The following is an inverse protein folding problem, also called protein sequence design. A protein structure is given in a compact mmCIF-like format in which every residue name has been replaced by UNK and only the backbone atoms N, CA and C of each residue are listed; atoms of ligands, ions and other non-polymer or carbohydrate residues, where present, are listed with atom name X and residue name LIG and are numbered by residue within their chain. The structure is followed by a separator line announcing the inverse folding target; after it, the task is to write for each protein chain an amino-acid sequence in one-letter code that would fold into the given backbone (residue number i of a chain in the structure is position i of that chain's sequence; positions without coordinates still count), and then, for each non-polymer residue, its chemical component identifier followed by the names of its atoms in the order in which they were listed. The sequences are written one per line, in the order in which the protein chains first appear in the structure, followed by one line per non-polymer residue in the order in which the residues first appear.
data_IF_726951873553
#
_entry.id   IF_726951873553
#
_cell.length_a   1.000
_cell.length_b   1.000
_cell.length_c   1.000
_cell.angle_alpha   90.00
_cell.angle_beta   90.00
_cell.angle_gamma   90.00
#
_symmetry.space_group_name_H-M   'P 1'
#
loop_
_entity.id
_entity.type
_entity.pdbx_description
1 polymer ?
#
# COMPACT_ATOMS: atom_id res chain seq x y z
N UNK A 1 31.28 -10.78 32.27
CA UNK A 1 30.22 -10.56 32.89
C UNK A 1 28.98 -10.77 31.81
N UNK A 2 28.41 -11.38 31.28
CA UNK A 2 27.25 -11.66 30.59
C UNK A 2 26.33 -10.63 31.27
N UNK A 3 25.46 -9.33 30.37
CA UNK A 3 24.43 -8.53 30.93
C UNK A 3 23.66 -8.85 29.96
N UNK A 4 22.56 -9.81 30.16
CA UNK A 4 21.00 -9.99 28.77
C UNK A 4 20.55 -8.55 29.24
N UNK A 5 20.23 -7.92 27.58
CA UNK A 5 19.73 -7.14 27.26
C UNK A 5 17.98 -7.73 27.17
N UNK A 6 17.41 -7.27 28.00
CA UNK A 6 15.90 -7.16 28.11
C UNK A 6 15.54 -5.91 27.03
N UNK A 7 15.11 -6.80 25.80
CA UNK A 7 14.53 -5.56 25.08
C UNK A 7 12.93 -5.11 25.53
N UNK A 8 12.72 -4.29 26.00
CA UNK A 8 11.08 -4.14 26.51
C UNK A 8 10.23 -3.77 25.30
N UNK A 9 9.07 -4.63 25.82
CA UNK A 9 7.98 -4.59 24.86
C UNK A 9 7.51 -3.81 25.11
N UNK A 10 7.69 -2.92 23.99
CA UNK A 10 6.33 -1.80 23.41
C UNK A 10 5.65 -2.55 22.57
N UNK A 11 4.59 -3.64 22.53
CA UNK A 11 3.69 -3.71 22.01
C UNK A 11 2.44 -2.77 22.79
N UNK A 12 2.19 -1.64 22.51
CA UNK A 12 1.48 -0.98 22.06
C UNK A 12 0.34 -1.50 20.98
N UNK A 13 -0.26 -2.81 21.40
CA UNK A 13 -1.90 -2.31 20.10
C UNK A 13 -2.73 -1.28 20.05
N UNK A 14 -2.57 -1.04 18.70
CA UNK A 14 -3.05 0.33 17.95
C UNK A 14 -4.67 -0.19 18.34
N UNK A 15 -5.00 0.53 19.26
CA UNK A 15 -6.78 0.61 19.53
C UNK A 15 -7.30 1.27 18.30
N UNK A 16 -7.99 0.06 17.78
CA UNK A 16 -8.96 1.05 16.63
C UNK A 16 -9.84 1.88 17.15
N UNK A 17 -9.65 3.06 17.52
CA UNK A 17 -10.98 4.41 17.64
C UNK A 17 -10.97 4.75 16.30
N UNK A 18 -12.08 4.33 15.72
CA UNK A 18 -12.52 5.02 14.55
C UNK A 18 -14.26 5.16 14.67
N UNK A 19 -14.82 6.63 15.16
CA UNK A 19 -15.94 7.05 15.42
C UNK A 19 -16.79 6.91 14.17
N UNK A 20 -17.80 6.61 14.41
CA UNK A 20 -19.50 6.84 14.14
C UNK A 20 -19.44 6.89 12.69
N UNK A 21 -20.25 5.57 11.70
CA UNK A 21 -20.49 5.17 10.91
C UNK A 21 -19.44 4.42 9.70
N UNK A 22 -18.99 3.04 10.67
CA UNK A 22 -18.46 2.25 9.88
C UNK A 22 -19.47 1.53 8.50
N UNK A 23 -18.86 1.75 8.11
CA UNK A 23 -19.12 0.19 6.52
C UNK A 23 -18.48 -0.94 7.78
N UNK A 24 -19.81 -1.33 7.46
CA UNK A 24 -19.71 -2.78 8.76
C UNK A 24 -20.21 -3.88 7.51
N UNK A 25 -19.38 -4.95 7.67
CA UNK A 25 -20.07 -6.40 7.21
C UNK A 25 -19.79 -7.04 8.12
N UNK A 26 -20.51 -7.85 7.78
CA UNK A 26 -20.45 -9.04 8.46
C UNK A 26 -19.06 -10.40 7.99
N UNK A 27 -19.65 -11.23 9.08
CA UNK A 27 -18.51 -12.31 9.12
C UNK A 27 -17.97 -12.87 7.98
N UNK A 28 -18.97 -12.95 6.83
CA UNK A 28 -19.64 -13.67 5.35
C UNK A 28 -19.18 -12.05 4.11
N UNK A 29 -18.90 -11.00 4.61
CA UNK A 29 -18.59 -9.59 4.18
C UNK A 29 -19.97 -9.57 3.70
N UNK A 30 -20.98 -9.65 3.65
CA UNK A 30 -22.12 -8.84 3.59
C UNK A 30 -22.42 -7.22 4.06
N UNK A 31 -22.80 -6.59 3.07
CA UNK A 31 -22.88 -5.32 3.84
C UNK A 31 -24.32 -4.76 4.96
N UNK A 32 -23.89 -4.94 6.12
CA UNK A 32 -24.70 -4.39 7.12
C UNK A 32 -25.21 -2.93 7.21
N UNK A 33 -26.41 -2.73 6.92
CA UNK A 33 -27.13 -1.51 6.84
C UNK A 33 -27.87 -0.92 7.81
N UNK A 34 -27.08 0.35 8.13
CA UNK A 34 -28.48 0.69 9.30
C UNK A 34 -29.50 1.18 9.19
N UNK A 35 -30.50 1.41 10.06
CA UNK A 35 -32.04 1.67 10.21
C UNK A 35 -32.20 2.77 9.44
N UNK A 36 -31.09 3.98 9.33
CA UNK A 36 -31.50 5.16 8.62
C UNK A 36 -31.57 5.13 7.14
N UNK A 37 -30.63 4.22 6.70
CA UNK A 37 -30.57 3.58 5.51
C UNK A 37 -31.78 2.99 5.08
N UNK A 38 -31.76 2.04 6.19
CA UNK A 38 -33.22 0.71 5.89
C UNK A 38 -34.55 1.75 5.40
N UNK A 39 -34.82 2.89 6.42
CA UNK A 39 -36.03 4.11 6.06
C UNK A 39 -35.82 4.72 4.97
N UNK A 40 -34.82 4.88 4.58
CA UNK A 40 -34.83 5.57 3.24
C UNK A 40 -34.57 4.74 1.87
N UNK A 41 -34.14 3.79 2.00
CA UNK A 41 -34.87 2.63 0.94
C UNK A 41 -35.95 2.38 0.86
N UNK A 42 -36.84 2.32 1.87
CA UNK A 42 -38.33 1.69 2.62
C UNK A 42 -38.81 3.02 1.75
N UNK A 43 -38.93 4.27 1.71
CA UNK A 43 -39.42 5.54 1.74
C UNK A 43 -39.69 5.40 0.29
N UNK A 44 -38.08 5.14 -0.68
CA UNK A 44 -37.95 4.92 -2.07
C UNK A 44 -38.65 4.08 -2.58
N UNK A 45 -38.66 3.34 -2.21
CA UNK A 45 -39.65 1.88 -2.90
C UNK A 45 -41.44 2.08 -2.38
N UNK A 46 -41.90 2.95 -1.49
CA UNK A 46 -42.77 3.67 -1.28
C UNK A 46 -43.01 4.63 -2.63
N UNK A 47 -42.68 5.12 -2.55
CA UNK A 47 -42.67 6.55 -3.71
C UNK A 47 -42.58 5.90 -5.00
N UNK A 48 -41.80 4.99 -5.19
CA UNK A 48 -41.76 3.73 -6.21
C UNK A 48 -43.06 3.61 -6.74
N UNK A 49 -43.96 2.82 -5.69
CA UNK A 49 -45.12 2.20 -6.24
C UNK A 49 -46.59 3.19 -6.19
N UNK A 50 -46.37 4.20 -6.14
CA UNK A 50 -47.14 5.92 -5.72
C UNK A 50 -47.40 5.97 -7.33
N UNK A 51 -45.90 6.07 -7.80
CA UNK A 51 -46.08 6.57 -9.16
C UNK A 51 -44.69 6.00 -9.79
N UNK A 52 -45.08 4.44 -10.50
CA UNK A 52 -44.38 3.91 -10.89
C UNK A 52 -44.10 4.17 -12.82
N UNK A 53 -45.35 5.14 -13.60
CA UNK A 53 -45.19 5.04 -14.46
C UNK A 53 -43.99 6.67 -15.03
N UNK A 54 -44.42 7.35 -13.88
CA UNK A 54 -43.52 8.41 -14.31
C UNK A 54 -41.92 8.22 -13.76
N UNK A 55 -41.68 6.88 -12.91
CA UNK A 55 -40.20 7.17 -12.64
C UNK A 55 -39.70 5.75 -13.64
N UNK A 56 -40.51 4.76 -14.52
CA UNK A 56 -39.74 3.97 -15.39
C UNK A 56 -39.07 4.25 -16.73
N UNK A 57 -38.19 4.23 -17.28
CA UNK A 57 -38.01 4.58 -18.39
C UNK A 57 -38.59 3.25 -19.11
N UNK A 58 -38.44 3.04 -20.48
CA UNK A 58 -38.75 2.28 -21.70
C UNK A 58 -37.61 2.08 -22.20
N UNK A 59 -36.86 1.03 -22.59
CA UNK A 59 -35.68 0.33 -22.91
C UNK A 59 -35.93 -1.00 -23.95
N UNK A 60 -35.99 -0.62 -25.16
CA UNK A 60 -36.24 -1.84 -26.25
C UNK A 60 -37.66 -2.63 -25.90
N UNK A 61 -38.66 -1.28 -25.57
CA UNK A 61 -40.41 -1.80 -25.60
C UNK A 61 -40.38 -2.44 -23.95
N UNK A 62 -39.38 -2.74 -23.22
CA UNK A 62 -39.72 -2.98 -21.78
C UNK A 62 -39.46 -1.72 -21.04
N UNK A 63 -40.29 -1.73 -19.86
CA UNK A 63 -40.30 -0.97 -18.68
C UNK A 63 -39.14 -0.96 -18.04
N UNK A 64 -38.10 -0.41 -17.56
CA UNK A 64 -37.12 -0.83 -16.33
C UNK A 64 -37.52 -0.42 -15.10
N UNK A 65 -36.95 -1.35 -13.98
CA UNK A 65 -37.40 -1.13 -12.79
C UNK A 65 -36.40 -0.12 -11.97
N UNK A 66 -36.67 1.17 -11.52
CA UNK A 66 -36.04 2.20 -11.24
C UNK A 66 -35.24 2.26 -10.21
N UNK A 67 -35.61 0.57 -9.14
CA UNK A 67 -34.73 0.32 -8.19
C UNK A 67 -33.72 -0.57 -8.55
N UNK A 68 -33.91 -0.90 -9.15
CA UNK A 68 -32.76 -2.62 -9.87
C UNK A 68 -32.14 -1.91 -11.54
N UNK A 69 -30.95 -2.22 -11.29
CA UNK A 69 -29.88 -2.10 -12.38
C UNK A 69 -30.02 -2.31 -13.85
N UNK A 70 -30.56 -3.58 -13.60
CA UNK A 70 -30.83 -4.43 -15.40
C UNK A 70 -32.17 -5.11 -15.49
N UNK A 71 -33.06 -5.00 -14.47
CA UNK A 71 -34.22 -5.23 -14.42
C UNK A 71 -35.50 -4.96 -15.37
N UNK A 72 -36.00 -5.23 -15.88
CA UNK A 72 -37.07 -4.67 -17.12
C UNK A 72 -37.90 -5.60 -17.19
N UNK A 73 -39.17 -5.25 -17.61
CA UNK A 73 -40.90 -5.88 -17.92
C UNK A 73 -41.30 -5.38 -19.34
N UNK A 74 -42.13 -6.18 -19.83
CA UNK A 74 -42.71 -6.30 -20.53
C UNK A 74 -44.12 -5.67 -20.00
N UNK A 75 -44.61 -5.42 -19.90
CA UNK A 75 -45.84 -4.70 -18.51
C UNK A 75 -45.55 -4.09 -17.29
N UNK A 76 -46.38 -3.05 -17.25
CA UNK A 76 -46.18 -2.34 -16.10
C UNK A 76 -46.77 -3.08 -14.88
N UNK A 77 -47.57 -3.76 -15.02
CA UNK A 77 -48.07 -4.74 -13.95
C UNK A 77 -47.29 -5.72 -13.46
N UNK A 78 -46.79 -5.73 -14.29
CA UNK A 78 -45.53 -6.72 -13.83
C UNK A 78 -44.27 -6.23 -12.96
N UNK A 79 -43.99 -5.37 -13.45
CA UNK A 79 -42.69 -4.24 -13.02
C UNK A 79 -43.69 -3.80 -11.32
N UNK A 80 -44.51 -3.79 -11.73
CA UNK A 80 -45.48 -3.17 -9.89
C UNK A 80 -45.29 -4.88 -9.14
N UNK A 81 -45.44 -5.69 -9.30
CA UNK A 81 -45.92 -6.88 -8.81
C UNK A 81 -44.36 -7.44 -8.41
N UNK A 82 -43.51 -7.07 -9.36
CA UNK A 82 -42.09 -7.28 -8.96
C UNK A 82 -41.43 -6.19 -7.56
N UNK A 83 -41.62 -4.98 -7.78
CA UNK A 83 -41.50 -3.76 -6.83
C UNK A 83 -41.77 -4.28 -5.41
N UNK A 84 -42.76 -4.50 -5.55
CA UNK A 84 -43.93 -5.29 -4.27
C UNK A 84 -43.53 -6.24 -3.82
N UNK A 85 -43.04 -7.42 -4.31
CA UNK A 85 -42.68 -8.47 -3.78
C UNK A 85 -40.83 -8.68 -3.53
N UNK A 86 -40.01 -8.13 -4.47
CA UNK A 86 -38.65 -8.53 -4.20
C UNK A 86 -37.86 -6.78 -2.97
N UNK A 87 -38.50 -6.32 -3.79
CA UNK A 87 -37.93 -4.62 -2.85
C UNK A 87 -38.60 -5.09 -1.20
N UNK A 88 -38.83 -5.63 -0.71
CA UNK A 88 -39.50 -6.23 0.65
C UNK A 88 -38.34 -5.54 1.91
N UNK A 89 -38.65 -5.75 3.21
CA UNK A 89 -37.77 -5.85 4.36
C UNK A 89 -37.03 -7.03 4.30
N UNK A 90 -37.30 -7.94 3.54
CA UNK A 90 -36.55 -10.04 3.59
C UNK A 90 -35.55 -8.91 2.99
N UNK A 91 -34.88 -8.38 2.04
CA UNK A 91 -34.25 -8.55 1.06
C UNK A 91 -33.53 -7.09 1.52
N UNK A 92 -34.31 -6.39 2.90
CA UNK A 92 -33.38 -5.18 2.46
C UNK A 92 -33.88 -4.33 1.94
N UNK A 93 -34.91 -4.25 1.29
CA UNK A 93 -35.33 -3.68 -0.52
C UNK A 93 -33.99 -3.81 -1.14
N UNK A 94 -33.32 -4.55 -1.60
CA UNK A 94 -32.26 -4.63 -2.45
C UNK A 94 -32.44 -5.99 -3.15
N UNK A 95 -32.58 -5.81 -4.40
CA UNK A 95 -33.40 -7.13 -4.89
C UNK A 95 -32.22 -7.29 -5.86
N UNK A 96 -30.86 -6.98 -6.30
CA UNK A 96 -30.26 -7.15 -7.27
C UNK A 96 -28.96 -7.55 -7.08
N UNK A 97 -28.59 -7.92 -5.62
CA UNK A 97 -27.75 -8.22 -5.16
C UNK A 97 -26.74 -7.36 -3.78
N UNK A 98 -25.35 -8.24 -3.46
CA UNK A 98 -24.74 -7.39 -2.60
C UNK A 98 -23.82 -5.64 -3.27
N UNK A 99 -23.32 -6.31 -4.86
CA UNK A 99 -22.56 -4.95 -4.78
C UNK A 99 -23.84 -3.60 -5.57
N UNK A 100 -25.09 -3.83 -5.66
CA UNK A 100 -25.93 -2.50 -5.35
C UNK A 100 -25.46 -2.02 -3.90
N UNK A 101 -26.04 -2.94 -2.42
CA UNK A 101 -26.07 -3.28 -1.54
C UNK A 101 -24.49 -2.03 -0.92
N UNK A 102 -23.04 -2.70 -2.00
CA UNK A 102 -21.99 -1.85 -1.69
C UNK A 102 -22.06 -0.42 -2.56
N UNK A 103 -22.55 0.10 -3.53
CA UNK A 103 -22.80 0.77 -4.02
C UNK A 103 -23.69 2.60 -3.18
N UNK A 104 -24.60 1.60 -2.40
CA UNK A 104 -25.84 2.24 -1.51
C UNK A 104 -25.02 2.82 -0.36
N UNK A 105 -24.28 1.95 -0.22
CA UNK A 105 -23.49 2.04 1.20
C UNK A 105 -22.61 3.42 1.48
N UNK A 106 -22.07 3.05 -0.51
CA UNK A 106 -20.48 4.07 -0.43
C UNK A 106 -21.55 5.80 -0.87
N UNK A 107 -22.85 5.78 -1.34
CA UNK A 107 -23.34 6.87 -2.25
C UNK A 107 -23.51 7.20 -0.98
N UNK A 108 -24.17 7.14 0.34
CA UNK A 108 -24.63 7.13 1.40
C UNK A 108 -23.63 8.01 2.21
N UNK A 109 -22.66 7.28 2.49
CA UNK A 109 -21.25 8.04 2.62
C UNK A 109 -20.95 9.48 2.35
N UNK A 110 -20.82 8.95 0.92
CA UNK A 110 -19.99 10.40 -0.23
C UNK A 110 -21.27 11.73 0.35
N UNK A 111 -23.14 11.15 0.30
CA UNK A 111 -23.30 12.47 0.54
C UNK A 111 -23.41 12.90 1.79
N UNK A 112 -23.39 11.88 3.13
CA UNK A 112 -22.99 12.56 4.31
C UNK A 112 -21.98 13.08 4.33
N UNK A 113 -20.95 12.66 3.80
CA UNK A 113 -19.18 13.43 3.86
C UNK A 113 -19.35 14.46 3.38
N UNK A 114 -20.23 15.32 2.11
CA UNK A 114 -20.76 16.33 1.49
C UNK A 114 -21.80 17.17 2.34
N UNK A 115 -22.18 16.53 3.30
CA UNK A 115 -23.12 17.80 3.95
C UNK A 115 -24.38 17.49 3.09
N UNK A 116 -24.98 16.70 2.41
CA UNK A 116 -25.52 16.73 1.48
C UNK A 116 -27.06 14.91 2.10
N UNK A 117 -27.99 15.48 1.98
CA UNK A 117 -28.62 13.69 2.71
C UNK A 117 -29.11 13.55 1.14
N UNK A 118 -29.13 12.61 1.02
CA UNK A 118 -29.21 11.43 -0.20
C UNK A 118 -30.87 10.56 0.48
N UNK A 119 -32.00 11.39 -0.84
CA UNK A 119 -33.22 11.15 -0.59
C UNK A 119 -33.39 9.23 -1.95
N UNK A 120 -32.45 9.34 -2.47
CA UNK A 120 -32.73 8.08 -3.96
C UNK A 120 -31.73 7.61 -4.33
N UNK A 121 -31.47 6.65 -2.72
CA UNK A 121 -30.16 5.90 -2.65
C UNK A 121 -30.28 4.30 -4.06
N UNK A 122 -31.39 3.50 -3.88
CA UNK A 122 -31.98 2.75 -4.76
C UNK A 122 -31.84 3.57 -6.45
N UNK A 123 -32.11 3.91 -6.67
CA UNK A 123 -32.32 4.91 -8.22
C UNK A 123 -30.89 5.32 -8.74
N UNK A 124 -30.22 6.01 -7.64
CA UNK A 124 -28.80 6.24 -7.65
C UNK A 124 -27.71 5.35 -8.10
N UNK A 125 -27.87 4.33 -6.67
CA UNK A 125 -26.81 2.96 -7.00
C UNK A 125 -27.66 1.87 -7.99
N UNK A 126 -28.26 2.24 -8.86
CA UNK A 126 -29.09 1.33 -10.52
C UNK A 126 -28.38 2.10 -11.20
N UNK A 127 -28.85 3.96 -11.14
CA UNK A 127 -28.34 4.24 -12.60
C UNK A 127 -26.63 4.25 -12.80
N UNK A 128 -26.01 3.99 -11.56
CA UNK A 128 -24.11 4.21 -11.78
C UNK A 128 -23.80 2.65 -12.12
N UNK A 129 -24.58 1.44 -11.93
CA UNK A 129 -24.70 0.39 -12.31
C UNK A 129 -24.63 0.20 -14.33
N UNK A 130 -25.85 0.97 -14.08
CA UNK A 130 -25.64 1.21 -15.81
C UNK A 130 -25.22 1.96 -16.35
N UNK A 131 -24.63 3.45 -16.00
CA UNK A 131 -23.46 3.59 -16.50
C UNK A 131 -22.01 2.88 -16.87
N UNK A 132 -21.62 2.14 -15.98
CA UNK A 132 -20.30 1.79 -15.78
C UNK A 132 -20.22 0.13 -16.17
N UNK A 133 -21.38 -0.05 -15.93
CA UNK A 133 -20.98 -2.06 -16.11
C UNK A 133 -21.43 -1.98 -17.43
N UNK A 134 -20.36 -1.87 -18.62
CA UNK A 134 -20.75 -2.29 -20.40
C UNK A 134 -19.45 -3.27 -20.79
N UNK A 135 -20.65 -4.42 -21.46
CA UNK A 135 -22.29 -3.79 -21.74
C UNK A 135 -23.10 -4.37 -21.05
N UNK A 136 -24.04 -4.19 -20.87
CA UNK A 136 -25.38 -4.10 -19.75
C UNK A 136 -25.93 -5.45 -19.58
N UNK A 137 -26.04 -6.25 -18.68
CA UNK A 137 -26.31 -7.45 -18.09
C UNK A 137 -27.65 -7.52 -18.54
N UNK A 138 -27.99 -8.98 -18.88
CA UNK A 138 -29.62 -9.16 -19.09
C UNK A 138 -30.40 -8.78 -18.50
N UNK A 139 -31.67 -8.18 -18.87
CA UNK A 139 -32.66 -7.56 -18.34
C UNK A 139 -33.57 -8.79 -16.79
N UNK A 140 -33.49 -10.20 -17.43
CA UNK A 140 -33.93 -11.30 -16.70
C UNK A 140 -32.43 -11.44 -15.60
N UNK A 141 -31.65 -11.06 -15.57
CA UNK A 141 -30.70 -11.36 -14.42
C UNK A 141 -30.70 -10.94 -12.87
N UNK A 142 -30.65 -11.86 -11.87
CA UNK A 142 -31.23 -11.00 -10.40
C UNK A 142 -29.97 -11.42 -9.91
N UNK A 143 -29.08 -12.66 -10.29
CA UNK A 143 -27.35 -12.29 -9.57
C UNK A 143 -26.47 -11.91 -10.28
N UNK A 144 -26.55 -10.59 -10.14
CA UNK A 144 -25.84 -9.70 -11.08
C UNK A 144 -24.49 -9.50 -10.50
N UNK A 145 -23.95 -9.96 -9.29
CA UNK A 145 -23.11 -9.95 -8.39
C UNK A 145 -21.84 -11.44 -8.96
N UNK A 146 -21.82 -12.10 -9.88
CA UNK A 146 -21.64 -12.87 -10.43
C UNK A 146 -20.92 -12.50 -11.74
N UNK A 147 -21.61 -11.66 -12.16
CA UNK A 147 -20.89 -10.92 -13.79
C UNK A 147 -20.31 -9.41 -13.50
N UNK A 148 -20.55 -9.17 -11.97
CA UNK A 148 -19.33 -7.69 -11.91
C UNK A 148 -18.15 -7.82 -11.31
N UNK A 149 -17.24 -7.06 -11.84
CA UNK A 149 -15.84 -7.20 -10.79
C UNK A 149 -15.39 -5.55 -10.62
N UNK A 150 -15.32 -5.50 -9.59
CA UNK A 150 -14.67 -4.03 -8.67
C UNK A 150 -13.29 -3.49 -9.45
N UNK A 151 -13.25 -2.32 -10.27
CA UNK A 151 -11.83 -1.83 -10.93
C UNK A 151 -11.83 -0.57 -10.63
N UNK A 152 -10.12 -0.65 -10.18
CA UNK A 152 -9.81 0.53 -9.60
C UNK A 152 -9.22 1.25 -10.60
N UNK A 153 -9.56 2.22 -11.37
CA UNK A 153 -9.14 3.73 -11.97
C UNK A 153 -8.34 4.69 -11.64
N UNK A 154 -7.62 5.51 -12.10
CA UNK A 154 -7.16 6.92 -11.62
C UNK A 154 -8.30 7.83 -11.15
N UNK A 155 -9.74 7.60 -11.26
CA UNK A 155 -10.64 8.64 -11.50
C UNK A 155 -11.22 7.82 -9.98
N UNK A 156 -11.25 6.12 -9.82
CA UNK A 156 -11.75 5.83 -8.80
C UNK A 156 -12.33 4.71 -9.15
N UNK A 157 -12.59 3.49 -7.72
CA UNK A 157 -13.36 2.82 -7.90
C UNK A 157 -14.64 2.47 -8.72
N UNK A 158 -14.90 1.52 -9.51
CA UNK A 158 -16.31 1.26 -10.74
C UNK A 158 -16.48 -0.56 -10.80
N UNK A 159 -18.06 -0.57 -10.60
CA UNK A 159 -18.49 -2.04 -11.48
C UNK A 159 -18.29 -2.28 -12.59
N UNK A 160 -17.67 -3.03 -13.42
CA UNK A 160 -17.58 -3.20 -14.88
C UNK A 160 -18.05 -4.69 -14.80
N UNK A 161 -18.70 -5.11 -16.20
CA UNK A 161 -19.10 -6.46 -16.84
C UNK A 161 -17.69 -7.22 -16.73
N UNK A 162 -18.04 -8.50 -16.07
CA UNK A 162 -16.42 -9.16 -16.17
C UNK A 162 -15.95 -9.70 -17.49
N UNK A 163 -17.33 -9.86 -18.18
CA UNK A 163 -16.61 -10.64 -19.53
C UNK A 163 -15.85 -9.22 -20.39
N UNK A 164 -15.98 -8.16 -20.06
CA UNK A 164 -15.31 -7.18 -20.67
C UNK A 164 -14.29 -7.14 -20.14
N UNK A 165 -13.72 -7.30 -18.86
CA UNK A 165 -12.25 -7.57 -18.33
C UNK A 165 -11.37 -8.32 -19.02
N UNK A 166 -12.20 -9.51 -18.96
CA UNK A 166 -11.72 -10.87 -19.89
C UNK A 166 -10.81 -10.68 -20.95
N UNK A 167 -11.85 -9.37 -21.81
CA UNK A 167 -11.51 -9.89 -23.52
C UNK A 167 -11.49 -8.79 -23.64
N UNK A 168 -11.40 -7.19 -23.60
CA UNK A 168 -10.78 -5.87 -24.08
C UNK A 168 -10.32 -4.73 -23.17
N UNK A 169 -10.24 -5.25 -21.56
CA UNK A 169 -9.81 -4.37 -20.78
C UNK A 169 -7.97 -4.56 -20.70
N UNK A 170 -7.23 -3.64 -20.75
CA UNK A 170 -5.80 -4.02 -19.94
C UNK A 170 -6.05 -3.33 -18.35
N UNK A 171 -6.57 -4.34 -17.92
CA UNK A 171 -5.97 -4.31 -16.24
C UNK A 171 -5.52 -5.45 -16.00
N UNK A 172 -5.17 -5.27 -14.39
CA UNK A 172 -4.35 -6.27 -14.27
C UNK A 172 -5.28 -6.77 -12.72
N UNK A 173 -5.09 -8.09 -12.12
CA UNK A 173 -5.59 -8.77 -11.15
C UNK A 173 -4.93 -9.09 -10.36
N UNK A 174 -4.97 -8.81 -8.89
CA UNK A 174 -3.91 -9.00 -8.01
C UNK A 174 -5.63 -9.76 -6.62
N UNK A 175 -5.44 -10.75 -6.46
CA UNK A 175 -6.79 -11.48 -5.52
C UNK A 175 -7.53 -11.41 -6.14
N UNK A 176 -8.42 -10.65 -5.50
CA UNK A 176 -9.86 -10.34 -6.26
C UNK A 176 -10.13 -8.86 -6.64
N UNK A 177 -9.02 -8.25 -6.57
CA UNK A 177 -9.13 -6.66 -7.06
C UNK A 177 -8.60 -6.95 -8.89
N UNK A 178 -8.64 -5.81 -9.22
CA UNK A 178 -8.67 -5.64 -10.68
C UNK A 178 -8.32 -3.83 -10.67
N UNK A 179 -7.61 -3.30 -11.73
CA UNK A 179 -6.92 -2.23 -11.49
C UNK A 179 -6.74 -1.86 -12.93
N UNK A 180 -6.75 -0.74 -13.42
CA UNK A 180 -6.27 0.05 -14.90
C UNK A 180 -4.44 0.31 -14.57
N UNK A 181 -3.63 0.56 -15.37
CA UNK A 181 -2.38 1.23 -15.82
C UNK A 181 -2.75 2.53 -15.12
N UNK A 182 -3.54 3.10 -15.45
CA UNK A 182 -3.89 4.57 -14.94
C UNK A 182 -4.16 4.69 -13.48
N UNK A 183 -4.64 3.43 -12.90
CA UNK A 183 -4.62 3.54 -11.33
C UNK A 183 -3.25 2.97 -10.69
N UNK A 184 -2.44 2.21 -11.75
CA UNK A 184 -1.24 2.06 -11.00
C UNK A 184 -0.37 3.11 -11.03
N UNK A 185 -0.31 3.76 -12.12
CA UNK A 185 0.57 5.26 -12.11
C UNK A 185 -0.01 6.30 -11.01
N UNK A 186 -0.83 6.18 -10.61
CA UNK A 186 -1.80 6.59 -9.71
C UNK A 186 -0.98 6.51 -8.46
N UNK A 187 -1.00 5.62 -7.76
CA UNK A 187 -0.78 3.97 -6.68
C UNK A 187 1.06 4.44 -6.51
N UNK A 188 1.70 4.52 -7.58
CA UNK A 188 3.20 4.58 -7.52
C UNK A 188 3.70 6.50 -7.34
N UNK A 189 3.24 7.34 -7.79
CA UNK A 189 3.37 8.86 -7.46
C UNK A 189 2.97 8.73 -5.86
N UNK A 190 1.46 8.18 -5.59
CA UNK A 190 1.12 8.78 -4.24
C UNK A 190 2.13 7.96 -3.27
N UNK A 191 3.00 6.53 -3.85
CA UNK A 191 3.49 5.91 -2.86
C UNK A 191 4.81 6.68 -2.71
N UNK A 192 5.65 7.09 -4.10
CA UNK A 192 6.59 8.05 -3.50
C UNK A 192 6.55 9.64 -3.00
N UNK A 193 5.23 10.22 -3.11
CA UNK A 193 4.95 11.27 -2.06
C UNK A 193 4.69 11.05 -0.45
N UNK A 194 4.52 9.83 -0.44
CA UNK A 194 3.97 9.69 1.14
C UNK A 194 4.73 8.68 1.60
N UNK A 195 6.52 8.48 0.99
CA UNK A 195 7.63 7.86 1.48
C UNK A 195 6.94 6.17 1.88
N UNK A 196 6.43 5.85 1.02
CA UNK A 196 5.72 4.54 1.42
C UNK A 196 5.17 4.53 2.63
N UNK A 197 4.48 5.31 3.05
CA UNK A 197 3.22 4.99 4.34
C UNK A 197 1.89 4.59 3.51
N UNK A 198 1.24 3.65 3.88
CA UNK A 198 0.11 2.62 3.32
C UNK A 198 -1.13 3.72 3.73
N UNK A 199 -0.62 3.68 4.94
CA UNK A 199 -2.24 4.72 5.27
C UNK A 199 -2.35 6.24 4.87
N UNK A 200 -1.32 6.62 4.62
CA UNK A 200 -0.99 7.83 3.87
C UNK A 200 -1.44 7.84 2.05
N UNK A 201 -0.76 6.94 1.80
CA UNK A 201 -1.40 6.54 0.30
C UNK A 201 -3.03 6.25 -0.04
N UNK A 202 -3.44 5.63 0.94
CA UNK A 202 -4.43 4.85 1.06
C UNK A 202 -5.81 6.52 1.13
N UNK A 203 -5.66 6.82 1.72
CA UNK A 203 -6.07 8.34 2.03
C UNK A 203 -6.08 9.21 0.61
N UNK A 204 -4.75 9.41 0.15
CA UNK A 204 -4.35 10.52 -0.92
C UNK A 204 -5.12 9.59 -1.97
N UNK A 205 -5.49 8.57 -2.27
CA UNK A 205 -6.19 7.89 -3.18
C UNK A 205 -7.35 7.90 -3.35
N UNK A 206 -8.08 8.00 -2.25
CA UNK A 206 -8.77 8.18 -2.12
C UNK A 206 -9.71 9.24 -2.62
N UNK A 207 -9.06 10.51 -1.59
CA UNK A 207 -9.23 11.87 -1.80
C UNK A 207 -9.26 12.19 -3.56
N UNK A 208 -8.05 11.47 -4.12
CA UNK A 208 -7.98 11.73 -5.29
C UNK A 208 -9.51 11.37 -6.46
N UNK A 209 -9.80 10.30 -5.92
CA UNK A 209 -10.98 9.88 -6.45
C UNK A 209 -12.13 10.73 -6.31
N UNK A 210 -12.23 11.20 -4.78
CA UNK A 210 -13.16 11.93 -4.65
C UNK A 210 -13.52 13.28 -5.56
N UNK A 211 -11.83 14.42 -5.41
CA UNK A 211 -11.86 15.30 -7.00
C UNK A 211 -11.79 15.26 -8.17
N UNK A 212 -12.11 14.20 -8.66
CA UNK A 212 -12.44 13.55 -9.89
C UNK A 212 -13.96 13.19 -9.78
N UNK A 213 -14.76 13.45 -9.18
CA UNK A 213 -16.40 13.40 -8.53
C UNK A 213 -16.69 11.66 -8.30
N UNK A 214 -15.62 11.29 -8.02
CA UNK A 214 -16.23 9.44 -7.82
C UNK A 214 -17.37 9.59 -6.25
N UNK A 215 -17.71 9.30 -6.60
CA UNK A 215 -19.17 8.58 -5.84
C UNK A 215 -18.78 7.62 -4.77
N UNK A 216 -18.13 6.86 -5.33
CA UNK A 216 -17.81 5.42 -4.84
C UNK A 216 -16.78 5.08 -4.43
N UNK A 217 -15.96 6.41 -4.14
CA UNK A 217 -14.40 5.95 -3.77
C UNK A 217 -14.41 5.23 -2.45
N UNK A 218 -15.41 5.28 -0.95
CA UNK A 218 -15.19 4.05 -0.22
C UNK A 218 -15.40 2.96 -0.56
N UNK A 219 -15.64 2.58 -1.55
CA UNK A 219 -15.42 1.51 -2.25
C UNK A 219 -13.90 0.62 -2.51
N UNK A 220 -12.85 1.78 -2.33
CA UNK A 220 -11.26 1.41 -2.11
C UNK A 220 -10.82 0.70 -0.89
N UNK A 221 -9.84 -0.19 -1.17
CA UNK A 221 -9.34 -1.05 0.29
C UNK A 221 -9.31 0.07 1.38
N UNK A 222 -10.13 -0.57 2.74
CA UNK A 222 -9.33 0.23 4.00
C UNK A 222 -8.12 -0.52 4.74
N UNK A 223 -7.75 -1.19 4.48
CA UNK A 223 -7.14 -1.82 4.92
C UNK A 223 -5.81 -2.52 4.32
N UNK A 224 -4.01 -1.92 4.73
CA UNK A 224 -3.29 -2.18 3.68
C UNK A 224 -3.07 -3.30 3.29
N UNK A 225 -3.61 -4.61 3.86
CA UNK A 225 -3.60 -6.10 3.76
C UNK A 225 -3.99 -6.16 1.66
N UNK A 226 -4.71 -5.19 1.46
CA UNK A 226 -4.81 -5.36 -0.13
C UNK A 226 -4.22 -4.36 -0.67
N UNK A 227 -3.91 -2.93 -0.26
CA UNK A 227 -2.59 -2.08 -0.91
C UNK A 227 -1.21 -2.98 -1.29
N UNK A 228 -0.67 -3.45 -0.31
CA UNK A 228 0.66 -3.95 -0.36
C UNK A 228 0.76 -4.80 -1.07
N UNK A 229 -0.29 -5.91 -2.01
CA UNK A 229 -0.30 -6.86 -3.16
C UNK A 229 -0.05 -6.02 -4.36
N UNK A 230 -1.15 -4.66 -4.32
CA UNK A 230 -0.86 -3.94 -5.53
C UNK A 230 0.37 -3.33 -5.96
N UNK A 231 0.91 -2.62 -4.86
CA UNK A 231 2.05 -2.50 -4.73
C UNK A 231 3.18 -3.13 -5.29
N UNK A 232 3.33 -4.42 -4.78
CA UNK A 232 4.28 -5.62 -5.00
C UNK A 232 3.79 -6.19 -6.52
N UNK A 233 2.63 -5.88 -6.89
CA UNK A 233 2.52 -6.75 -8.29
C UNK A 233 2.79 -5.38 -9.28
N UNK A 234 2.84 -4.51 -9.02
CA UNK A 234 3.19 -2.97 -9.72
C UNK A 234 5.14 -2.69 -9.85
N UNK A 235 5.71 -3.27 -8.53
CA UNK A 235 6.90 -3.05 -8.62
C UNK A 235 7.70 -4.13 -9.03
N UNK A 236 6.95 -5.30 -9.02
CA UNK A 236 7.74 -6.51 -9.68
C UNK A 236 7.73 -6.53 -11.21
N UNK A 237 7.02 -5.76 -11.93
CA UNK A 237 6.46 -5.48 -12.94
C UNK A 237 7.59 -5.94 -14.05
N UNK A 238 7.91 -6.47 -15.40
CA UNK A 238 8.77 -6.21 -15.81
C UNK A 238 9.30 -4.71 -16.22
N UNK A 239 8.19 -4.25 -16.46
CA UNK A 239 8.30 -2.52 -17.24
C UNK A 239 8.76 -1.72 -15.86
N UNK A 240 8.64 -2.00 -14.18
CA UNK A 240 8.99 -1.10 -13.55
C UNK A 240 10.70 -1.64 -13.33
N UNK A 241 11.12 -2.78 -13.26
CA UNK A 241 11.93 -2.96 -13.26
C UNK A 241 12.97 -2.90 -14.41
N UNK A 242 12.56 -2.39 -15.62
CA UNK A 242 13.65 -2.11 -16.62
C UNK A 242 13.68 -0.56 -16.31
N UNK A 243 12.69 0.29 -16.26
CA UNK A 243 12.74 1.84 -15.61
C UNK A 243 14.06 1.80 -14.36
N UNK A 244 13.82 1.28 -13.37
CA UNK A 244 14.42 1.52 -12.29
C UNK A 244 16.02 1.02 -12.76
N UNK A 245 16.43 -0.20 -13.42
CA UNK A 245 17.61 -0.37 -14.35
C UNK A 245 17.99 0.06 -15.05
N UNK A 246 17.31 1.16 -15.67
CA UNK A 246 17.07 2.39 -16.70
C UNK A 246 17.61 3.49 -15.93
N UNK A 247 17.15 4.01 -14.36
CA UNK A 247 17.58 4.97 -13.97
C UNK A 247 18.91 4.82 -12.85
N UNK A 248 19.55 3.13 -12.71
CA UNK A 248 20.47 2.81 -12.22
C UNK A 248 22.09 3.26 -12.83
N UNK A 249 21.78 2.82 -14.39
CA UNK A 249 22.51 2.68 -15.49
C UNK A 249 22.53 4.14 -16.18
N UNK A 250 21.43 4.54 -16.18
CA UNK A 250 21.16 6.55 -16.79
C UNK A 250 22.39 7.26 -15.60
N UNK A 251 22.72 7.95 -16.21
CA UNK A 251 23.40 8.91 -15.64
C UNK A 251 23.01 9.97 -14.29
N UNK A 252 22.19 9.44 -13.56
CA UNK A 252 21.37 10.11 -12.25
C UNK A 252 22.78 9.55 -11.46
N UNK A 253 22.33 8.52 -11.11
CA UNK A 253 23.15 8.03 -9.32
C UNK A 253 24.69 7.47 -10.12
N UNK A 254 25.30 7.71 -11.29
CA UNK A 254 26.58 7.59 -11.96
C UNK A 254 26.97 9.77 -11.96
N UNK A 255 25.76 10.44 -12.35
CA UNK A 255 26.34 11.72 -12.21
C UNK A 255 26.64 12.58 -10.78
N UNK A 256 25.68 11.92 -9.96
CA UNK A 256 25.56 12.34 -8.95
C UNK A 256 26.59 11.78 -7.37
N UNK A 257 27.55 11.15 -8.30
CA UNK A 257 28.20 9.99 -7.69
C UNK A 257 27.82 9.51 -5.94
N UNK A 258 26.70 8.55 -6.43
CA UNK A 258 26.11 8.32 -5.80
C UNK A 258 26.47 6.62 -5.18
N UNK A 259 27.51 6.28 -5.45
CA UNK A 259 27.85 5.11 -4.65
C UNK A 259 29.90 5.79 -4.14
N UNK A 260 29.93 7.12 -3.65
CA UNK A 260 30.76 7.59 -3.13
C UNK A 260 31.21 7.41 -1.85
N UNK A 261 29.76 7.45 -1.34
CA UNK A 261 29.26 7.78 -0.21
C UNK A 261 28.39 5.82 -0.07
N UNK A 262 28.40 5.13 0.95
CA UNK A 262 27.11 4.31 1.47
C UNK A 262 27.01 4.02 2.85
N UNK A 263 25.59 4.35 3.34
CA UNK A 263 25.17 3.51 4.56
C UNK A 263 24.93 2.39 4.72
N UNK A 264 24.99 1.43 5.53
CA UNK A 264 24.77 0.06 5.41
C UNK A 264 23.77 0.01 6.80
N UNK A 265 22.86 -0.48 7.05
CA UNK A 265 22.18 -1.52 8.05
C UNK A 265 21.40 -2.64 7.64
N UNK A 266 21.65 -3.42 9.06
CA UNK A 266 21.37 -5.16 8.58
C UNK A 266 20.02 -5.32 9.95
N UNK A 267 18.73 -4.56 9.18
CA UNK A 267 17.68 -4.49 10.32
C UNK A 267 17.06 -6.12 10.40
N UNK A 268 17.04 -7.12 11.57
CA UNK A 268 16.39 -8.32 11.62
C UNK A 268 14.91 -7.90 11.48
N UNK A 269 14.23 -7.63 12.18
CA UNK A 269 12.73 -7.43 12.42
C UNK A 269 12.09 -7.71 11.44
N UNK A 270 12.67 -7.52 9.97
CA UNK A 270 11.73 -7.91 8.59
C UNK A 270 11.78 -8.62 8.31
N UNK A 271 12.71 -10.01 8.45
CA UNK A 271 13.25 -11.37 8.17
C UNK A 271 11.99 -12.16 9.14
N UNK A 272 11.92 -11.91 10.25
CA UNK A 272 11.09 -12.81 11.55
C UNK A 272 9.93 -13.51 10.97
N UNK A 273 9.08 -12.96 9.88
CA UNK A 273 7.71 -13.22 9.83
C UNK A 273 8.07 -14.46 8.20
N UNK A 274 9.20 -14.51 7.99
CA UNK A 274 9.90 -15.54 6.67
C UNK A 274 9.21 -17.05 6.78
N UNK A 275 8.13 -17.34 5.99
CA UNK A 275 7.65 -19.02 6.92
C UNK A 275 8.47 -19.88 6.45
N UNK A 276 8.20 -20.77 7.44
CA UNK A 276 9.08 -21.99 7.73
C UNK A 276 10.90 -21.79 8.17
N UNK A 277 11.12 -20.42 8.99
CA UNK A 277 11.43 -19.97 9.56
C UNK A 277 11.11 -19.76 11.07
N UNK A 278 11.77 -20.80 12.27
CA UNK A 278 11.45 -20.22 13.46
C UNK A 278 11.60 -18.31 13.71
N UNK A 279 11.46 -18.13 15.37
CA UNK A 279 11.75 -16.49 15.29
C UNK A 279 12.99 -16.64 15.81
N UNK A 280 13.79 -15.44 15.47
CA UNK A 280 14.78 -15.56 16.29
C UNK A 280 15.43 -15.20 17.76
N UNK A 281 14.27 -15.28 18.17
CA UNK A 281 14.42 -15.56 19.78
C UNK A 281 14.05 -16.64 20.35
N UNK A 282 13.21 -17.46 19.13
CA UNK A 282 13.06 -18.73 20.24
C UNK A 282 14.59 -19.99 20.22
N UNK A 283 14.14 -20.68 21.34
CA UNK A 283 15.20 -21.71 22.00
C UNK A 283 15.99 -22.48 20.47
N UNK A 284 17.46 -22.14 20.50
CA UNK A 284 18.15 -22.81 19.45
C UNK A 284 17.81 -24.39 18.78
N UNK A 285 17.47 -25.37 19.87
CA UNK A 285 17.03 -26.50 19.11
C UNK A 285 15.53 -26.13 18.50
N UNK A 286 14.48 -25.28 18.93
CA UNK A 286 13.47 -25.20 18.41
C UNK A 286 14.02 -24.25 16.11
N UNK A 287 15.11 -23.31 17.20
CA UNK A 287 15.70 -22.96 15.39
C UNK A 287 15.98 -24.00 14.33
N UNK A 288 16.71 -24.86 15.02
CA UNK A 288 17.40 -25.80 14.35
C UNK A 288 16.93 -27.33 13.62
N UNK A 289 15.42 -26.99 14.69
CA UNK A 289 15.00 -28.16 14.00
C UNK A 289 13.63 -27.61 12.86
N UNK A 290 13.55 -25.78 13.01
CA UNK A 290 12.33 -25.76 11.67
C UNK A 290 13.14 -26.20 10.10
N UNK A 291 11.75 -26.50 9.23
CA UNK A 291 12.16 -26.30 8.27
C UNK A 291 13.37 -25.97 7.39
N UNK A 292 13.82 -24.38 7.44
CA UNK A 292 15.08 -24.08 7.39
C UNK A 292 15.57 -23.72 8.54
N UNK A 293 16.59 -24.46 8.86
CA UNK A 293 17.71 -24.58 10.16
C UNK A 293 18.21 -23.43 10.48
N UNK A 294 18.48 -22.83 11.38
CA UNK A 294 19.15 -21.48 12.27
C UNK A 294 20.09 -20.64 11.53
N UNK A 295 21.14 -21.54 10.39
CA UNK A 295 22.14 -21.76 9.63
C UNK A 295 22.02 -21.21 8.68
N UNK A 296 20.55 -21.36 7.74
CA UNK A 296 20.70 -20.92 6.87
C UNK A 296 19.66 -19.79 6.35
N UNK A 297 18.59 -19.80 7.97
CA UNK A 297 17.56 -19.08 8.00
C UNK A 297 18.10 -17.09 7.53
N UNK A 298 17.11 -16.63 7.04
CA UNK A 298 17.09 -15.07 6.80
C UNK A 298 17.21 -14.76 7.55
N UNK A 299 17.90 -13.91 8.81
CA UNK A 299 17.83 -13.41 9.73
C UNK A 299 17.55 -11.65 9.42
N UNK A 300 18.26 -10.79 8.52
CA UNK A 300 18.65 -9.73 8.32
C UNK A 300 18.49 -9.70 7.05
N UNK A 301 17.63 -7.95 6.88
CA UNK A 301 17.42 -7.13 5.42
C UNK A 301 18.70 -6.20 5.64
N UNK A 302 19.72 -6.41 4.75
CA UNK A 302 20.90 -5.26 4.52
C UNK A 302 19.86 -4.22 4.03
N UNK A 303 20.27 -3.31 4.18
CA UNK A 303 19.69 -1.79 3.65
C UNK A 303 21.26 -0.89 2.84
N UNK A 304 21.24 -1.06 2.05
CA UNK A 304 22.54 -0.33 1.90
C UNK A 304 22.20 1.18 1.08
N UNK A 305 22.25 2.34 1.80
CA UNK A 305 21.58 3.55 1.18
C UNK A 305 22.78 4.42 0.20
N UNK A 306 23.11 4.85 -0.85
CA UNK A 306 23.98 6.07 -1.07
C UNK A 306 23.49 7.29 -0.28
N UNK A 307 24.71 8.33 -1.52
CA UNK A 307 24.76 9.47 -0.84
C UNK A 307 23.67 10.26 -0.56
N UNK A 308 23.18 10.36 -1.53
CA UNK A 308 21.50 11.07 -1.44
C UNK A 308 20.61 10.54 -0.12
N UNK A 309 21.11 9.34 -0.22
CA UNK A 309 19.80 8.59 0.61
C UNK A 309 19.27 7.60 -0.03
N UNK A 310 19.32 7.04 -1.41
CA UNK A 310 18.50 6.61 -2.09
C UNK A 310 18.79 4.99 -1.58
N UNK A 311 18.08 4.02 -1.97
CA UNK A 311 18.01 2.82 -1.45
C UNK A 311 18.62 1.95 -2.67
N UNK A 312 20.47 2.20 -2.73
CA UNK A 312 20.95 1.07 -3.58
C UNK A 312 20.84 -0.33 -3.41
N UNK A 313 20.54 -0.78 -2.22
CA UNK A 313 20.36 -2.30 -2.21
C UNK A 313 19.61 -2.69 -1.00
N UNK A 314 18.57 -3.63 -1.15
CA UNK A 314 17.58 -4.51 -0.24
C UNK A 314 17.92 -5.99 -0.24
N UNK A 315 19.21 -6.42 0.54
CA UNK A 315 18.88 -7.91 0.33
C UNK A 315 19.03 -8.40 1.47
N UNK A 316 18.43 -9.56 1.46
CA UNK A 316 18.17 -10.51 2.93
C UNK A 316 19.74 -11.80 3.05
N UNK A 317 20.13 -11.34 4.55
CA UNK A 317 21.20 -12.44 4.78
C UNK A 317 20.73 -12.89 5.82
N UNK A 318 22.00 -14.18 5.79
CA UNK A 318 22.04 -15.02 6.90
C UNK A 318 22.49 -14.42 8.16
N UNK A 319 22.89 -13.40 8.16
CA UNK A 319 24.22 -13.08 9.34
C UNK A 319 24.66 -11.66 8.64
N UNK A 320 24.60 -10.72 10.02
CA UNK A 320 25.20 -9.42 9.91
C UNK A 320 26.60 -9.48 9.90
N UNK A 321 27.65 -10.70 9.38
CA UNK A 321 28.92 -10.32 9.33
C UNK A 321 29.39 -10.17 8.20
N UNK A 322 30.74 -9.11 8.07
CA UNK A 322 31.57 -8.62 7.54
C UNK A 322 31.33 -9.55 5.85
N UNK A 323 31.44 -10.90 6.08
CA UNK A 323 31.91 -11.55 5.03
C UNK A 323 30.34 -11.65 4.21
N UNK A 324 29.45 -11.84 4.83
CA UNK A 324 28.08 -11.73 4.07
C UNK A 324 27.72 -10.34 3.79
N UNK A 325 28.05 -9.47 4.04
CA UNK A 325 27.87 -7.76 3.70
C UNK A 325 28.73 -7.87 2.24
N UNK A 326 30.10 -8.18 2.65
CA UNK A 326 30.70 -8.02 1.65
C UNK A 326 30.25 -8.95 0.23
N UNK A 327 30.05 -10.09 0.25
CA UNK A 327 29.46 -11.05 -0.76
C UNK A 327 28.12 -10.89 -1.39
N UNK A 328 27.16 -10.13 -0.38
CA UNK A 328 26.00 -9.44 -0.79
C UNK A 328 26.36 -7.92 -2.08
N UNK A 329 27.52 -7.04 -1.57
CA UNK A 329 28.15 -6.42 -2.29
C UNK A 329 28.11 -6.83 -4.09
N UNK A 330 29.23 -8.07 -3.72
CA UNK A 330 30.12 -8.41 -4.72
C UNK A 330 28.87 -8.85 -5.73
N UNK A 331 28.24 -9.39 -5.06
CA UNK A 331 26.89 -9.99 -6.11
C UNK A 331 25.93 -9.12 -6.63
N UNK A 332 25.60 -7.85 -6.08
CA UNK A 332 24.37 -6.87 -6.37
C UNK A 332 25.07 -6.05 -6.87
N UNK A 333 26.70 -5.08 -7.28
CA UNK A 333 27.23 -4.20 -7.79
C UNK A 333 28.15 -4.74 -8.50
N UNK A 334 28.13 -4.02 -9.37
CA UNK A 334 29.02 -3.84 -10.87
C UNK A 334 30.53 -3.76 -9.97
N UNK A 335 31.62 -3.95 -10.51
CA UNK A 335 33.12 -3.42 -10.59
C UNK A 335 33.64 -1.90 -10.54
N UNK A 336 32.53 -1.27 -11.24
CA UNK A 336 32.74 0.26 -11.59
C UNK A 336 32.08 0.67 -10.17
N UNK A 337 30.96 0.26 -9.78
CA UNK A 337 30.36 0.71 -8.81
C UNK A 337 31.13 0.40 -7.47
N UNK A 338 31.42 -0.59 -7.09
CA UNK A 338 32.36 -0.69 -6.13
C UNK A 338 33.35 0.11 -5.90
N UNK A 339 34.01 -0.01 -6.78
CA UNK A 339 35.79 0.76 -7.03
C UNK A 339 35.23 2.08 -6.61
N UNK A 340 34.20 2.29 -7.33
CA UNK A 340 33.72 4.83 -6.85
C UNK A 340 33.42 4.58 -5.52
N UNK A 341 33.03 3.29 -4.18
CA UNK A 341 32.76 3.68 -2.56
C UNK A 341 34.11 4.51 -2.24
N UNK A 342 34.10 5.33 -1.67
CA UNK A 342 35.40 5.87 -1.12
C UNK A 342 35.43 5.59 0.32
N UNK A 343 33.42 6.04 1.07
CA UNK A 343 33.22 6.27 2.12
C UNK A 343 32.42 5.42 3.00
N UNK A 344 32.23 4.69 3.63
CA UNK A 344 31.15 3.31 4.73
C UNK A 344 30.95 3.75 5.96
N UNK A 345 29.87 3.97 6.13
CA UNK A 345 29.23 4.09 7.21
C UNK A 345 28.37 2.85 7.72
N UNK A 346 27.91 2.10 9.34
CA UNK A 346 27.58 1.14 9.23
C UNK A 346 27.39 1.11 10.95
N UNK A 347 26.98 0.37 11.20
CA UNK A 347 26.30 0.11 12.32
C UNK A 347 27.21 -0.36 13.73
N UNK A 348 28.31 -0.97 12.74
CA UNK A 348 29.50 -1.79 13.74
C UNK A 348 30.78 -1.65 13.36
N UNK A 349 31.46 -0.87 12.59
CA UNK A 349 32.27 -0.37 12.26
C UNK A 349 34.09 -1.43 13.20
N UNK A 350 34.80 -2.06 12.38
CA UNK A 350 35.92 -2.44 13.05
C UNK A 350 36.59 -2.65 11.85
N UNK A 351 38.06 -2.85 12.56
CA UNK A 351 39.54 -3.99 11.76
C UNK A 351 39.09 -4.60 10.58
N UNK A 352 38.71 -5.58 11.01
CA UNK A 352 37.99 -7.01 10.14
C UNK A 352 37.13 -6.55 9.16
N UNK A 353 36.15 -5.80 9.62
CA UNK A 353 34.94 -5.63 8.45
C UNK A 353 35.68 -4.61 7.65
N UNK A 354 36.64 -2.96 8.08
CA UNK A 354 37.30 -2.43 6.72
C UNK A 354 38.63 -3.35 5.94
N UNK A 355 39.14 -4.41 6.71
CA UNK A 355 39.77 -4.98 5.72
C UNK A 355 39.30 -6.17 5.13
N UNK A 356 37.83 -6.61 5.12
CA UNK A 356 36.81 -7.03 4.35
C UNK A 356 37.00 -6.28 3.23
N UNK A 357 36.14 -5.13 3.43
CA UNK A 357 35.38 -4.33 2.27
C UNK A 357 36.35 -4.05 1.65
N UNK A 358 37.73 -3.45 1.85
CA UNK A 358 38.57 -3.11 1.41
C UNK A 358 39.07 -4.48 -0.07
N UNK A 359 38.51 -5.79 0.07
CA UNK A 359 38.54 -6.75 -1.22
C UNK A 359 37.17 -6.38 -1.83
N UNK A 360 36.53 -6.01 -1.73
CA UNK A 360 35.17 -5.47 -2.58
C UNK A 360 35.17 -4.29 -3.14
N UNK A 361 36.29 -3.32 -2.41
CA UNK A 361 35.56 -2.02 -2.45
C UNK A 361 36.76 -1.29 -2.22
N UNK A 362 37.95 -1.44 -3.46
CA UNK A 362 39.30 -1.25 -3.14
C UNK A 362 39.60 0.29 -2.96
N UNK A 363 38.64 1.52 -3.22
CA UNK A 363 39.15 2.95 -2.83
C UNK A 363 38.30 3.26 -1.66
N UNK A 364 38.08 2.20 -0.99
CA UNK A 364 37.55 2.79 0.69
C UNK A 364 38.88 3.35 1.05
N UNK A 365 38.56 4.93 1.46
CA UNK A 365 39.44 5.95 2.54
C UNK A 365 38.80 5.65 3.91
N UNK A 366 37.79 5.70 4.36
CA UNK A 366 37.52 5.61 5.69
C UNK A 366 35.75 4.65 5.69
N UNK A 367 35.75 4.47 7.14
CA UNK A 367 34.78 3.09 7.81
C UNK A 367 34.42 3.97 8.98
N UNK A 368 33.32 4.02 8.98
CA UNK A 368 32.74 5.19 10.58
C UNK A 368 31.62 4.50 10.69
N UNK A 369 31.14 5.18 12.11
CA UNK A 369 29.70 4.40 12.63
C UNK A 369 28.77 5.51 12.28
N UNK A 370 27.79 4.74 11.61
CA UNK A 370 26.37 5.61 11.15
C UNK A 370 25.88 6.61 12.11
N UNK A 371 25.77 7.92 11.60
CA UNK A 371 25.28 9.46 12.15
C UNK A 371 24.17 8.98 12.83
N UNK A 372 23.03 8.01 12.28
CA UNK A 372 21.61 7.27 12.86
C UNK A 372 22.04 6.72 14.33
N UNK A 373 23.02 5.87 14.33
CA UNK A 373 23.77 5.38 15.37
C UNK A 373 23.98 6.05 16.77
N UNK A 374 24.52 7.61 16.25
CA UNK A 374 25.40 7.99 17.04
C UNK A 374 23.80 8.43 18.09
N UNK A 375 22.80 9.05 17.62
CA UNK A 375 21.69 9.69 18.09
C UNK A 375 20.91 8.66 18.77
N UNK A 376 21.10 6.78 18.70
CA UNK A 376 20.27 6.08 19.34
C UNK A 376 20.97 5.42 20.77
N UNK A 377 22.78 5.56 20.52
CA UNK A 377 23.58 5.36 21.42
C UNK A 377 22.87 6.38 22.43
N UNK A 378 23.34 7.74 22.01
CA UNK A 378 22.70 9.10 22.98
C UNK A 378 21.50 8.57 23.51
N UNK A 379 20.66 8.45 23.24
CA UNK A 379 19.24 8.21 23.77
C UNK A 379 18.81 6.88 24.95
N UNK A 380 19.69 5.83 24.49
CA UNK A 380 19.88 4.60 25.59
C UNK A 380 20.66 5.17 26.56
N UNK A 381 21.84 6.36 26.32
CA UNK A 381 22.49 7.10 27.80
C UNK A 381 21.36 7.70 28.40
N UNK A 382 20.02 8.20 28.20
CA UNK A 382 18.99 8.74 28.25
C UNK A 382 17.99 8.19 28.42
N UNK A 383 18.26 6.72 29.22
CA UNK A 383 16.41 6.18 29.01
C UNK A 383 16.00 5.91 28.05
N UNK A 384 16.21 5.70 26.98
CA UNK A 384 15.58 5.68 25.36
C UNK A 384 14.82 7.13 25.12
N UNK A 385 15.15 8.10 25.76
CA UNK A 385 14.39 9.31 25.67
C UNK A 385 14.69 10.16 24.44
N UNK A 386 13.73 10.78 23.85
CA UNK A 386 14.29 11.42 22.94
C UNK A 386 14.43 12.37 23.80
N UNK A 387 15.82 13.27 23.75
CA UNK A 387 16.37 14.44 24.42
C UNK A 387 16.21 15.89 23.08
N UNK A 388 16.64 16.96 23.79
CA UNK A 388 16.94 18.29 22.99
C UNK A 388 18.12 17.68 21.97
N UNK A 389 19.05 16.79 22.92
CA UNK A 389 20.62 16.49 22.57
C UNK A 389 20.17 15.31 21.05
N UNK A 390 19.36 14.51 21.47
CA UNK A 390 19.17 13.11 20.36
C UNK A 390 18.42 14.06 19.30
N UNK A 391 17.35 15.24 19.43
CA UNK A 391 16.89 15.36 18.32
C UNK A 391 17.94 16.68 17.32
N UNK A 392 19.03 16.97 18.11
CA UNK A 392 20.15 17.60 17.07
C UNK A 392 21.30 16.92 16.43
N UNK A 393 21.18 15.70 17.15
CA UNK A 393 22.65 14.68 16.27
C UNK A 393 21.37 14.15 15.44
N UNK A 394 20.47 13.53 15.21
CA UNK A 394 19.21 13.03 14.46
C UNK A 394 18.91 14.52 13.13
N UNK A 395 19.31 15.70 13.23
CA UNK A 395 19.65 16.58 12.11
C UNK A 395 21.10 16.37 11.67
N UNK A 396 22.48 16.36 12.49
CA UNK A 396 23.55 16.28 11.49
C UNK A 396 23.58 15.50 10.39
N UNK A 397 23.00 13.91 9.99
CA UNK A 397 22.59 13.24 9.09
C UNK A 397 22.25 14.14 7.88
N UNK A 398 21.13 15.25 8.26
CA UNK A 398 21.27 16.25 6.92
C UNK A 398 22.16 16.70 6.47
N UNK A 399 23.14 17.40 7.39
CA UNK A 399 24.56 18.24 7.01
C UNK A 399 25.16 17.18 6.36
N UNK A 400 25.57 16.40 6.48
CA UNK A 400 26.62 14.78 6.02
C UNK A 400 26.02 14.50 4.76
N UNK A 401 25.11 14.39 4.29
CA UNK A 401 24.45 13.36 3.46
C UNK A 401 23.77 14.87 2.47
N UNK A 402 23.06 16.44 2.39
CA UNK A 402 23.10 16.93 1.95
C UNK A 402 24.55 17.90 1.53
N UNK A 403 24.83 18.07 0.03
CA UNK A 403 25.62 18.70 -0.76
C UNK A 403 25.24 20.34 -0.41
N UNK A 404 26.11 21.12 0.59
CA UNK A 404 26.04 22.40 0.54
C UNK A 404 27.30 22.69 -0.68
N UNK A 405 26.72 23.43 -1.45
CA UNK A 405 27.35 23.25 -3.05
C UNK A 405 28.42 24.74 -2.85
N UNK A 406 28.19 25.44 -1.49
CA UNK A 406 28.54 26.88 -0.84
C UNK A 406 29.70 27.11 -0.09
N UNK A 407 29.63 25.73 0.55
CA UNK A 407 30.75 25.34 1.65
C UNK A 407 31.49 24.65 1.53
N UNK A 408 32.61 25.55 1.48
CA UNK A 408 34.16 24.90 0.66
C UNK A 408 34.61 24.25 1.96
N UNK A 409 35.92 23.45 1.48
CA UNK A 409 36.77 22.07 2.47
C UNK A 409 36.86 22.44 3.80
N UNK A 410 37.26 23.83 3.89
CA UNK A 410 37.84 24.76 4.68
C UNK A 410 36.48 24.50 6.05
N UNK A 411 35.27 24.51 5.78
CA UNK A 411 33.92 24.57 6.89
C UNK A 411 34.00 23.27 7.80
N UNK A 412 34.75 21.92 7.52
CA UNK A 412 34.81 21.05 8.48
C UNK A 412 35.85 20.85 9.24
N UNK A 413 37.16 21.45 9.34
CA UNK A 413 38.31 21.28 9.21
C UNK A 413 39.25 19.70 8.94
N UNK A 414 40.00 19.65 9.32
CA UNK A 414 41.19 19.00 8.61
C UNK A 414 40.75 16.86 8.75
N UNK A 415 40.52 16.49 8.44
CA UNK A 415 40.19 14.52 8.36
C UNK A 415 41.57 14.46 9.48
N UNK A 416 40.57 13.46 10.25
CA UNK A 416 41.16 12.79 11.67
C UNK A 416 41.73 11.84 10.98
N UNK A 417 43.47 12.04 10.56
CA UNK A 417 44.19 10.67 10.44
C UNK A 417 45.10 10.11 11.95
N UNK A 418 44.65 8.70 11.59
CA UNK A 418 45.35 8.22 13.25
C UNK A 418 45.92 7.51 12.22
N UNK A 419 47.39 8.23 12.19
CA UNK A 419 49.15 8.03 11.83
C UNK A 419 50.05 8.54 12.97
N UNK A 420 49.96 7.67 14.14
CA UNK A 420 50.92 8.04 14.96
C UNK A 420 51.29 6.73 15.67
#
# INVERSE_FOLDING_TARGET
MQAGADISSDDEAEKDEVSAARFSFDEDNKPVVSDNILQTLRREVEEALLDLRARTQRVNGRSQCPLCPFRSFSELRQLRTHVAKHHSAKNQYVCSGTKQSKIILAVYDHAASSQRTSCSLLCESAALLRETVKPPLASTCNHIDKHLRLVFDAAGPSYMNGECIEQKLSVRRVRNLYYTQSFADLLMREMILSHAQVRTIMTRCHMAARQSGNRISKLLPTHGRHWLPMLEDITTSPSFKQRIEKMKMTSVFEKDEEWTYISMDATLKLCLKLKRQEPHRAPADVRNAAPFGDEVGWRRLLTVRGRSGAVLLLHPLQSGSSEHVAAALQENFTSKQLESVQYVATDSPSGKFFSEMLMVCPNIRSMMLDPVHLAIVYEHGFWNKKSPGSKQLRKFPCKTTALDTEAGENCWGSFYNHIG
#
